data_IF_996119645896
#
_entry.id   IF_996119645896
#
_cell.length_a   1.000
_cell.length_b   1.000
_cell.length_c   1.000
_cell.angle_alpha   90.00
_cell.angle_beta   90.00
_cell.angle_gamma   90.00
#
_symmetry.space_group_name_H-M   'P 1'
#
loop_
_entity.id
_entity.type
_entity.pdbx_description
1 polymer ?
#
# COMPACT_ATOMS: atom_id res chain seq x y z
N UNK A 1 -48.81 12.43 -32.08
CA UNK A 1 -48.10 11.05 -32.05
C UNK A 1 -46.96 10.92 -32.68
N UNK A 2 -45.51 11.12 -31.73
CA UNK A 2 -44.43 10.55 -32.20
C UNK A 2 -44.07 9.17 -31.34
N UNK A 3 -43.90 7.97 -31.58
CA UNK A 3 -43.19 7.18 -31.53
C UNK A 3 -41.69 6.84 -31.59
N UNK A 4 -41.33 6.98 -30.27
CA UNK A 4 -39.41 7.27 -29.93
C UNK A 4 -39.32 5.51 -30.30
N UNK A 5 -38.66 5.00 -30.97
CA UNK A 5 -37.95 3.96 -31.67
C UNK A 5 -36.91 3.91 -30.48
N UNK A 6 -36.98 2.57 -29.76
CA UNK A 6 -36.02 2.47 -28.94
C UNK A 6 -35.06 1.44 -29.45
N UNK A 7 -33.92 1.78 -29.53
CA UNK A 7 -33.07 0.93 -30.79
C UNK A 7 -32.22 0.29 -29.16
N UNK A 8 -32.51 -1.59 -29.50
CA UNK A 8 -31.96 -2.04 -28.64
C UNK A 8 -30.65 -2.34 -29.30
N UNK A 9 -29.66 -1.99 -28.67
CA UNK A 9 -28.19 -2.49 -28.75
C UNK A 9 -28.27 -3.79 -28.16
N UNK A 10 -27.86 -4.80 -29.54
CA UNK A 10 -27.49 -6.22 -29.02
C UNK A 10 -26.71 -6.28 -28.51
N UNK A 11 -26.37 -6.43 -26.92
CA UNK A 11 -25.29 -6.76 -26.52
C UNK A 11 -24.62 -8.41 -26.89
N UNK A 12 -23.49 -8.04 -27.18
CA UNK A 12 -22.88 -9.38 -27.86
C UNK A 12 -22.56 -10.06 -26.40
N UNK A 13 -23.25 -11.77 -26.72
CA UNK A 13 -22.96 -12.71 -25.10
C UNK A 13 -21.34 -12.46 -25.28
N UNK A 14 -21.10 -12.93 -23.68
CA UNK A 14 -19.95 -13.05 -23.42
C UNK A 14 -19.51 -14.55 -24.02
N UNK A 15 -18.35 -15.46 -24.39
CA UNK A 15 -17.98 -16.69 -24.69
C UNK A 15 -17.63 -16.89 -23.95
N UNK A 16 -17.53 -18.15 -23.14
CA UNK A 16 -17.37 -18.51 -21.79
C UNK A 16 -16.53 -20.24 -22.39
N UNK A 17 -15.41 -20.38 -22.86
CA UNK A 17 -14.31 -21.07 -23.43
C UNK A 17 -13.64 -21.64 -21.86
N UNK A 18 -14.24 -22.72 -21.61
CA UNK A 18 -13.28 -23.13 -20.40
C UNK A 18 -12.26 -24.13 -20.70
N UNK A 19 -11.27 -23.88 -20.51
CA UNK A 19 -9.57 -24.68 -20.48
C UNK A 19 -9.00 -25.67 -19.23
N UNK A 20 -8.37 -26.53 -19.29
CA UNK A 20 -8.36 -26.51 -18.16
C UNK A 20 -7.36 -25.95 -17.49
N UNK A 21 -6.83 -26.16 -16.01
CA UNK A 21 -5.89 -25.37 -15.43
C UNK A 21 -4.60 -25.87 -15.36
N UNK A 22 -3.56 -25.30 -15.75
CA UNK A 22 -1.90 -25.92 -15.05
C UNK A 22 -1.83 -26.22 -13.72
N UNK A 23 -0.68 -26.71 -13.12
CA UNK A 23 -1.06 -27.53 -11.91
C UNK A 23 -0.07 -26.18 -10.99
N UNK A 24 0.75 -24.94 -12.04
CA UNK A 24 0.87 -23.76 -11.24
C UNK A 24 -0.46 -22.61 -10.90
N UNK A 25 -1.13 -23.17 -11.62
CA UNK A 25 -2.89 -22.35 -11.84
C UNK A 25 -3.37 -22.90 -10.47
N UNK A 26 -3.15 -24.20 -10.31
CA UNK A 26 -3.67 -24.73 -8.49
C UNK A 26 -3.96 -23.46 -7.60
N UNK A 27 -3.28 -22.58 -6.99
CA UNK A 27 -3.31 -21.13 -6.40
C UNK A 27 -4.32 -20.59 -6.42
N UNK A 28 -4.95 -20.64 -7.57
CA UNK A 28 -6.07 -19.43 -8.31
C UNK A 28 -7.74 -20.47 -7.88
N UNK A 29 -7.51 -21.69 -6.92
CA UNK A 29 -8.91 -22.15 -6.58
C UNK A 29 -9.47 -22.31 -4.98
N UNK A 30 -8.55 -21.66 -4.36
CA UNK A 30 -8.59 -21.69 -3.02
C UNK A 30 -8.29 -20.24 -2.46
N UNK A 31 -8.61 -20.42 -1.45
CA UNK A 31 -8.85 -18.56 -0.87
C UNK A 31 -7.36 -18.59 -0.33
N UNK A 32 -6.83 -17.31 -0.71
CA UNK A 32 -5.60 -16.93 -0.60
C UNK A 32 -5.93 -14.91 0.04
N UNK A 33 -6.07 -15.30 1.51
CA UNK A 33 -7.15 -13.95 1.91
C UNK A 33 -5.54 -13.06 2.17
N UNK A 34 -4.47 -13.31 1.97
CA UNK A 34 -3.26 -12.09 2.52
C UNK A 34 -2.96 -12.04 1.02
N UNK A 35 -3.73 -12.51 -0.20
CA UNK A 35 -3.27 -11.87 -1.43
C UNK A 35 -4.60 -11.58 -2.25
N UNK A 36 -5.78 -11.55 -1.84
CA UNK A 36 -7.16 -11.04 -2.29
C UNK A 36 -7.14 -9.49 -3.20
N UNK A 37 -6.09 -9.11 -2.29
CA UNK A 37 -5.95 -7.07 -2.97
C UNK A 37 -5.01 -7.73 -4.03
N UNK A 38 -4.09 -8.17 -4.49
CA UNK A 38 -3.10 -8.30 -5.38
C UNK A 38 -3.76 -9.23 -6.46
N UNK A 39 -4.54 -10.50 -6.29
CA UNK A 39 -5.25 -11.17 -6.93
C UNK A 39 -6.25 -10.42 -8.05
N UNK A 40 -6.61 -9.18 -6.95
CA UNK A 40 -8.18 -8.66 -7.29
C UNK A 40 -9.11 -9.78 -7.68
N UNK A 41 -9.04 -10.37 -6.49
CA UNK A 41 -10.04 -11.55 -5.91
C UNK A 41 -11.61 -10.83 -5.61
N UNK A 42 -12.54 -10.89 -6.29
CA UNK A 42 -13.97 -10.40 -6.21
C UNK A 42 -14.50 -11.34 -4.97
N UNK A 43 -14.52 -12.50 -5.29
CA UNK A 43 -15.11 -13.49 -4.65
C UNK A 43 -15.27 -14.85 -4.71
N UNK A 44 -16.05 -15.44 -3.95
CA UNK A 44 -15.97 -17.05 -4.56
C UNK A 44 -17.61 -17.80 -4.25
N UNK A 45 -17.70 -18.62 -4.67
CA UNK A 45 -19.42 -19.31 -5.21
C UNK A 45 -18.93 -20.53 -4.61
N UNK A 46 -19.54 -20.68 -3.64
CA UNK A 46 -19.64 -22.36 -3.39
C UNK A 46 -21.08 -22.99 -3.56
N UNK A 47 -21.11 -24.29 -4.26
CA UNK A 47 -21.75 -25.11 -5.10
C UNK A 47 -22.36 -26.04 -4.70
N UNK A 48 -23.45 -26.50 -4.62
CA UNK A 48 -23.76 -27.97 -4.33
C UNK A 48 -25.13 -28.55 -5.65
N UNK A 49 -25.15 -29.35 -5.58
CA UNK A 49 -26.03 -30.27 -6.65
C UNK A 49 -26.83 -30.94 -5.70
N UNK A 50 -27.12 -31.24 -4.07
CA UNK A 50 -27.85 -31.41 -3.06
C UNK A 50 -28.08 -33.01 -2.92
N UNK A 51 -28.93 -33.60 -2.83
CA UNK A 51 -29.19 -34.95 -2.46
C UNK A 51 -29.65 -36.08 -3.81
N UNK A 52 -30.16 -35.20 -4.67
CA UNK A 52 -30.65 -35.61 -6.23
C UNK A 52 -30.21 -35.38 -6.89
N UNK A 53 -28.73 -34.94 -6.65
CA UNK A 53 -27.29 -34.59 -7.72
C UNK A 53 -28.10 -33.48 -8.78
N UNK A 54 -29.13 -32.92 -8.79
CA UNK A 54 -30.12 -32.34 -10.60
C UNK A 54 -30.03 -31.09 -9.53
N UNK A 55 -30.31 -30.76 -8.44
CA UNK A 55 -30.57 -29.07 -7.96
C UNK A 55 -28.96 -28.34 -8.22
N UNK A 56 -29.30 -27.00 -7.71
CA UNK A 56 -27.81 -25.80 -8.27
C UNK A 56 -28.41 -25.08 -6.76
N UNK A 57 -27.49 -25.31 -5.61
CA UNK A 57 -27.53 -24.23 -4.30
C UNK A 57 -26.17 -24.04 -4.05
N UNK A 58 -26.22 -22.45 -3.69
CA UNK A 58 -24.99 -21.84 -4.30
C UNK A 58 -24.41 -21.03 -2.57
N UNK A 59 -23.47 -20.31 -2.46
CA UNK A 59 -23.72 -19.25 -1.35
C UNK A 59 -22.73 -18.64 -2.01
N UNK A 60 -22.99 -17.34 -1.78
CA UNK A 60 -21.50 -16.30 -2.09
C UNK A 60 -20.62 -15.89 -1.40
N UNK A 61 -19.63 -15.49 -1.19
CA UNK A 61 -18.70 -15.11 -0.15
C UNK A 61 -17.85 -14.28 -0.56
N UNK A 62 -18.20 -12.62 -0.34
CA UNK A 62 -17.60 -11.39 -1.05
C UNK A 62 -15.69 -11.54 -0.30
N UNK A 63 -15.19 -10.60 -1.21
CA UNK A 63 -13.64 -10.58 -0.69
C UNK A 63 -13.38 -9.12 -0.97
N UNK A 64 -11.90 -9.07 -0.40
CA UNK A 64 -12.02 -7.39 -0.92
C UNK A 64 -13.03 -6.14 -0.26
N UNK A 65 -13.27 -6.72 1.03
CA UNK A 65 -15.21 -5.83 1.61
C UNK A 65 -15.84 -5.62 0.58
N UNK A 66 -15.94 -6.51 -0.36
CA UNK A 66 -17.54 -6.62 -1.65
C UNK A 66 -17.12 -5.24 -2.32
N UNK A 67 -16.03 -4.92 -2.17
CA UNK A 67 -15.78 -3.57 -2.77
C UNK A 67 -15.94 -3.93 -4.50
N UNK A 68 -15.58 -4.81 -5.13
CA UNK A 68 -15.15 -5.51 -6.56
C UNK A 68 -16.42 -5.82 -7.21
N UNK A 69 -17.43 -5.87 -6.01
CA UNK A 69 -18.93 -7.18 -6.64
C UNK A 69 -19.96 -6.05 -7.17
N UNK A 70 -19.05 -5.36 -7.82
CA UNK A 70 -20.42 -4.41 -9.09
C UNK A 70 -21.56 -5.28 -9.18
N UNK A 71 -22.42 -3.62 -10.03
CA UNK A 71 -23.49 -4.79 -10.88
C UNK A 71 -22.85 -5.05 -12.62
N UNK A 72 -21.82 -4.49 -12.80
CA UNK A 72 -20.75 -4.83 -13.85
C UNK A 72 -20.73 -6.46 -13.96
N UNK A 73 -20.12 -7.19 -12.59
CA UNK A 73 -19.76 -8.31 -12.35
C UNK A 73 -20.85 -9.31 -12.24
N UNK A 74 -21.36 -8.91 -11.36
CA UNK A 74 -23.10 -9.58 -11.14
C UNK A 74 -23.45 -10.17 -12.41
N UNK A 75 -23.89 -9.28 -13.28
CA UNK A 75 -24.05 -9.53 -14.88
C UNK A 75 -22.67 -10.80 -15.16
N UNK A 76 -21.81 -10.72 -15.72
CA UNK A 76 -20.76 -11.15 -16.20
C UNK A 76 -21.07 -12.51 -15.25
N UNK A 77 -21.16 -12.30 -14.07
CA UNK A 77 -21.35 -13.70 -13.27
C UNK A 77 -22.53 -14.47 -13.40
N UNK A 78 -23.78 -14.11 -13.53
CA UNK A 78 -25.30 -14.15 -13.99
C UNK A 78 -24.57 -15.50 -15.30
N UNK A 79 -24.27 -14.64 -16.21
CA UNK A 79 -24.07 -15.21 -17.87
C UNK A 79 -23.12 -16.34 -17.64
N UNK A 80 -21.67 -16.36 -16.97
CA UNK A 80 -21.31 -17.63 -17.01
C UNK A 80 -21.83 -18.56 -15.91
N UNK A 81 -22.80 -18.58 -14.94
CA UNK A 81 -22.98 -19.54 -14.24
C UNK A 81 -24.36 -20.06 -15.48
N UNK A 82 -25.32 -19.35 -15.67
CA UNK A 82 -26.29 -19.60 -17.14
C UNK A 82 -25.37 -20.72 -18.11
N UNK A 83 -24.76 -19.92 -18.64
CA UNK A 83 -23.83 -20.78 -19.47
C UNK A 83 -23.70 -21.94 -19.51
N UNK A 84 -22.85 -22.24 -17.81
CA UNK A 84 -22.23 -23.08 -17.62
C UNK A 84 -23.13 -23.91 -16.93
N UNK A 85 -24.88 -23.98 -16.44
CA UNK A 85 -26.00 -24.53 -16.30
C UNK A 85 -26.37 -25.08 -17.72
N UNK A 86 -26.55 -24.32 -18.46
CA UNK A 86 -27.04 -24.93 -19.99
C UNK A 86 -26.30 -25.67 -20.73
N UNK A 87 -25.37 -25.99 -20.68
CA UNK A 87 -24.26 -26.57 -21.56
C UNK A 87 -22.73 -26.90 -20.79
N UNK A 88 -22.89 -26.60 -19.46
CA UNK A 88 -21.43 -27.39 -18.92
C UNK A 88 -21.30 -27.92 -18.04
N UNK A 89 -20.40 -28.22 -16.72
CA UNK A 89 -20.14 -28.68 -15.95
C UNK A 89 -21.35 -28.61 -14.75
N UNK A 90 -21.96 -27.49 -14.33
CA UNK A 90 -22.95 -26.82 -13.73
C UNK A 90 -24.32 -27.36 -13.80
N UNK A 91 -24.51 -27.65 -15.43
CA UNK A 91 -26.00 -28.45 -15.21
C UNK A 91 -26.61 -29.38 -14.04
N UNK A 92 -25.65 -30.37 -13.84
CA UNK A 92 -26.09 -31.37 -12.17
C UNK A 92 -25.12 -32.12 -11.91
N UNK A 93 -24.84 -32.96 -11.69
CA UNK A 93 -23.72 -33.63 -10.77
C UNK A 93 -22.84 -34.61 -11.90
N UNK A 94 -24.07 -35.18 -12.51
CA UNK A 94 -23.77 -36.43 -14.15
C UNK A 94 -23.08 -35.61 -14.81
N UNK A 95 -23.81 -34.18 -15.32
CA UNK A 95 -22.49 -33.81 -16.25
C UNK A 95 -21.33 -33.19 -15.56
N UNK A 96 -21.52 -32.52 -14.34
CA UNK A 96 -19.91 -32.43 -13.77
C UNK A 96 -19.29 -33.28 -13.88
N UNK A 97 -19.01 -34.60 -13.56
CA UNK A 97 -18.82 -35.77 -13.30
C UNK A 97 -18.09 -36.16 -15.21
N UNK A 98 -19.32 -36.30 -15.45
CA UNK A 98 -18.67 -36.59 -17.29
C UNK A 98 -17.69 -35.64 -18.17
N UNK A 99 -18.04 -34.37 -17.88
CA UNK A 99 -16.99 -33.09 -17.92
C UNK A 99 -15.69 -33.19 -17.88
N UNK A 100 -15.49 -33.18 -16.80
CA UNK A 100 -13.91 -33.50 -15.85
C UNK A 100 -13.33 -34.74 -16.37
N UNK A 101 -13.85 -35.79 -16.78
CA UNK A 101 -13.52 -37.08 -17.40
C UNK A 101 -13.09 -36.65 -18.36
N UNK A 102 -13.57 -35.81 -19.08
CA UNK A 102 -13.04 -35.74 -20.77
C UNK A 102 -12.28 -34.69 -20.96
N UNK A 103 -12.31 -33.45 -19.93
CA UNK A 103 -11.49 -32.76 -20.52
C UNK A 103 -10.10 -32.13 -19.16
N UNK A 104 -9.99 -33.55 -18.46
CA UNK A 104 -8.86 -33.16 -17.73
C UNK A 104 -9.35 -32.38 -16.63
N UNK A 105 -7.95 -31.31 -16.75
CA UNK A 105 -7.61 -30.86 -15.45
C UNK A 105 -7.51 -30.91 -14.24
N UNK A 106 -7.31 -32.06 -13.78
CA UNK A 106 -6.98 -32.53 -12.52
C UNK A 106 -5.82 -31.70 -11.98
N UNK A 107 -5.80 -31.04 -10.44
CA UNK A 107 -5.34 -30.00 -9.64
C UNK A 107 -4.72 -30.76 -8.49
N UNK A 108 -5.46 -31.90 -8.18
CA UNK A 108 -3.95 -32.63 -7.01
C UNK A 108 -4.78 -34.04 -7.47
N UNK A 109 -3.63 -34.78 -6.85
CA UNK A 109 -3.17 -36.56 -7.42
C UNK A 109 -4.11 -36.82 -6.12
N UNK A 110 -5.09 -37.89 -6.81
CA UNK A 110 -5.97 -38.81 -5.84
C UNK A 110 -7.32 -38.53 -5.86
N UNK A 111 -7.54 -36.94 -5.44
CA UNK A 111 -8.58 -36.04 -4.76
C UNK A 111 -9.95 -35.93 -5.50
N UNK A 112 -9.64 -36.54 -6.97
CA UNK A 112 -10.66 -35.93 -8.01
C UNK A 112 -11.19 -34.73 -8.28
N UNK A 113 -10.07 -33.98 -8.04
CA UNK A 113 -10.44 -32.25 -7.80
C UNK A 113 -9.80 -31.54 -8.73
N UNK A 114 -10.64 -31.08 -10.14
CA UNK A 114 -10.63 -30.90 -11.35
C UNK A 114 -10.91 -29.02 -11.27
N UNK A 115 -9.58 -28.47 -11.85
CA UNK A 115 -9.80 -27.11 -12.27
C UNK A 115 -9.90 -26.34 -13.56
N UNK A 116 -10.94 -25.67 -13.67
CA UNK A 116 -11.03 -24.93 -15.42
C UNK A 116 -11.17 -23.51 -14.91
N UNK A 117 -10.49 -22.72 -15.82
CA UNK A 117 -10.50 -21.30 -16.13
C UNK A 117 -11.41 -21.12 -17.44
N UNK A 118 -12.17 -19.95 -17.39
CA UNK A 118 -12.40 -19.36 -17.99
C UNK A 118 -12.35 -17.76 -17.63
N UNK A 119 -11.81 -17.27 -19.09
CA UNK A 119 -10.82 -15.49 -19.10
C UNK A 119 -12.71 -14.87 -20.28
N UNK A 120 -12.48 -13.33 -19.65
CA UNK A 120 -13.19 -12.47 -20.33
C UNK A 120 -11.96 -11.25 -20.28
N UNK A 121 -12.22 -10.20 -21.33
CA UNK A 121 -11.29 -8.98 -20.86
C UNK A 121 -11.11 -8.45 -19.69
N UNK A 122 -12.44 -8.61 -18.63
CA UNK A 122 -12.49 -8.24 -17.74
C UNK A 122 -12.11 -9.61 -16.24
N UNK A 123 -12.72 -10.30 -16.69
CA UNK A 123 -13.03 -11.66 -15.52
C UNK A 123 -12.35 -12.76 -15.88
N UNK A 124 -11.74 -12.98 -14.61
CA UNK A 124 -11.29 -14.52 -14.64
C UNK A 124 -11.95 -15.50 -13.55
N UNK A 125 -12.74 -16.23 -14.38
CA UNK A 125 -13.66 -17.75 -13.48
C UNK A 125 -12.94 -18.96 -13.30
N UNK A 126 -12.15 -18.92 -12.12
CA UNK A 126 -11.56 -20.32 -11.88
C UNK A 126 -12.84 -21.31 -11.12
N UNK A 127 -13.01 -22.26 -11.98
CA UNK A 127 -14.10 -23.36 -11.64
C UNK A 127 -13.56 -24.47 -11.33
N UNK A 128 -13.10 -25.03 -9.85
CA UNK A 128 -13.37 -26.00 -8.85
C UNK A 128 -13.96 -26.77 -8.90
N UNK A 129 -14.24 -28.05 -9.86
CA UNK A 129 -14.97 -29.61 -9.89
C UNK A 129 -14.75 -30.35 -8.68
N UNK A 130 -15.79 -30.79 -8.01
CA UNK A 130 -15.14 -32.17 -6.96
C UNK A 130 -16.42 -32.81 -7.26
N UNK A 131 -16.38 -33.84 -8.27
CA UNK A 131 -17.52 -34.46 -8.77
C UNK A 131 -18.32 -35.79 -7.81
N UNK A 132 -17.70 -35.71 -6.31
CA UNK A 132 -18.34 -36.80 -5.57
C UNK A 132 -19.40 -36.30 -4.91
N UNK A 133 -20.64 -36.95 -4.29
CA UNK A 133 -21.26 -37.21 -3.56
C UNK A 133 -21.08 -37.02 -1.97
N UNK A 134 -22.22 -36.05 -1.46
CA UNK A 134 -21.77 -35.54 -0.32
C UNK A 134 -20.83 -34.69 0.52
N UNK A 135 -20.29 -34.18 -0.28
CA UNK A 135 -19.29 -32.84 -0.51
C UNK A 135 -19.58 -31.74 -0.91
N UNK A 136 -19.66 -30.04 -1.07
CA UNK A 136 -19.96 -28.90 -1.72
C UNK A 136 -18.76 -29.29 -3.18
N UNK A 137 -19.46 -29.73 -4.41
CA UNK A 137 -18.99 -30.16 -5.80
C UNK A 137 -18.60 -28.86 -6.33
N UNK A 138 -18.82 -27.84 -6.02
CA UNK A 138 -18.04 -26.73 -6.50
C UNK A 138 -17.79 -26.00 -6.24
N UNK A 139 -16.22 -24.93 -6.66
CA UNK A 139 -16.25 -23.88 -6.05
C UNK A 139 -16.11 -22.88 -7.29
N UNK A 140 -16.50 -21.29 -7.35
CA UNK A 140 -15.74 -20.86 -8.41
C UNK A 140 -15.03 -19.22 -7.94
N UNK A 141 -14.01 -19.23 -7.94
CA UNK A 141 -13.19 -18.00 -7.17
C UNK A 141 -13.17 -17.50 -8.94
N UNK A 142 -13.11 -15.68 -8.26
CA UNK A 142 -13.97 -14.81 -9.27
C UNK A 142 -12.89 -13.73 -9.11
N UNK A 143 -12.01 -13.38 -9.98
CA UNK A 143 -10.91 -12.22 -10.54
C UNK A 143 -11.82 -11.47 -11.11
N UNK A 144 -10.97 -9.70 -10.68
CA UNK A 144 -11.21 -9.00 -11.66
C UNK A 144 -9.77 -8.73 -12.32
N UNK A 145 -8.96 -8.90 -13.56
CA UNK A 145 -7.57 -8.67 -14.12
C UNK A 145 -7.65 -6.61 -14.81
N UNK A 146 -8.36 -6.13 -14.44
CA UNK A 146 -8.07 -4.78 -14.02
C UNK A 146 -7.51 -4.68 -13.02
N UNK A 147 -7.71 -5.21 -11.73
CA UNK A 147 -7.43 -4.62 -10.58
C UNK A 147 -5.96 -5.54 -9.73
N UNK A 148 -5.95 -7.22 -10.61
CA UNK A 148 -4.24 -7.12 -11.04
C UNK A 148 -3.66 -6.56 -12.24
N UNK A 149 -3.90 -6.17 -12.32
CA UNK A 149 -3.11 -4.98 -13.51
C UNK A 149 -2.54 -3.51 -12.76
N UNK A 150 -3.53 -3.35 -12.15
CA UNK A 150 -3.64 -1.83 -11.25
C UNK A 150 -2.65 -2.28 -10.20
N UNK A 151 -2.76 -3.19 -9.07
CA UNK A 151 -1.93 -3.85 -8.68
C UNK A 151 -0.83 -3.93 -8.86
N UNK A 152 -0.01 -4.75 -9.93
CA UNK A 152 1.08 -5.06 -10.84
C UNK A 152 1.62 -4.17 -11.19
N UNK A 153 0.76 -2.87 -11.80
CA UNK A 153 1.36 -1.59 -12.00
C UNK A 153 2.05 -0.74 -11.05
N UNK A 154 1.42 -1.02 -9.75
CA UNK A 154 1.70 0.09 -8.59
C UNK A 154 3.25 -0.36 -7.85
N UNK A 155 3.58 -1.98 -8.36
CA UNK A 155 4.18 -2.59 -7.84
C UNK A 155 5.50 -2.53 -8.56
N UNK A 156 5.61 -1.64 -9.93
CA UNK A 156 6.37 -1.90 -10.71
C UNK A 156 7.80 -0.70 -10.18
N UNK A 157 8.93 -1.21 -9.80
CA UNK A 157 9.99 -0.33 -9.22
C UNK A 157 10.20 0.24 -10.32
N UNK A 158 10.43 0.10 -11.47
CA UNK A 158 11.23 0.39 -12.59
C UNK A 158 10.79 -0.30 -14.19
N UNK A 159 11.37 0.52 -15.30
CA UNK A 159 11.52 -0.03 -16.52
C UNK A 159 13.00 0.61 -16.74
N UNK A 160 13.13 -0.46 -18.31
CA UNK A 160 14.62 0.16 -18.93
C UNK A 160 13.91 0.05 -20.18
N UNK A 161 14.64 0.46 -21.16
CA UNK A 161 14.28 0.43 -22.71
C UNK A 161 16.10 0.44 -23.55
N UNK A 162 15.55 0.12 -24.64
CA UNK A 162 17.07 -0.19 -25.38
C UNK A 162 16.95 0.71 -26.95
N UNK A 163 17.82 1.03 -27.57
CA UNK A 163 17.55 2.00 -29.17
C UNK A 163 17.45 0.39 -30.06
N UNK A 164 17.04 -0.75 -29.76
CA UNK A 164 16.95 -1.95 -30.32
C UNK A 164 15.29 -2.06 -30.46
N UNK A 165 14.72 -1.73 -29.55
CA UNK A 165 12.78 -1.43 -29.11
C UNK A 165 12.55 -2.42 -28.09
N UNK A 166 13.55 -2.93 -26.98
CA UNK A 166 13.38 -4.23 -26.10
C UNK A 166 13.41 -3.39 -24.91
N UNK A 167 12.39 -3.81 -24.06
CA UNK A 167 11.80 -3.11 -22.95
C UNK A 167 11.75 -4.06 -22.35
N UNK A 168 12.03 -3.78 -20.57
CA UNK A 168 12.18 -4.86 -19.42
C UNK A 168 11.53 -4.31 -18.26
N UNK A 169 10.42 -4.39 -17.61
CA UNK A 169 9.74 -4.37 -16.84
C UNK A 169 10.42 -4.57 -15.13
N UNK A 170 10.74 -4.70 -14.12
CA UNK A 170 10.88 -4.66 -12.82
C UNK A 170 9.77 -4.63 -11.88
N UNK A 171 9.78 -5.39 -11.01
CA UNK A 171 8.89 -5.35 -9.69
C UNK A 171 10.17 -5.68 -8.55
N UNK A 172 11.52 -5.86 -8.74
CA UNK A 172 12.18 -6.29 -8.05
C UNK A 172 13.01 -5.23 -8.13
N UNK A 173 13.56 -4.68 -7.22
CA UNK A 173 14.17 -3.70 -6.63
C UNK A 173 15.90 -3.84 -7.06
N UNK A 174 16.41 -4.73 -6.47
CA UNK A 174 17.61 -4.82 -6.57
C UNK A 174 18.29 -5.55 -7.94
N UNK A 175 17.17 -6.23 -8.40
CA UNK A 175 17.73 -6.67 -10.09
C UNK A 175 17.41 -5.29 -11.22
N UNK A 176 16.42 -4.30 -10.33
CA UNK A 176 16.22 -3.40 -11.39
C UNK A 176 17.74 -1.70 -11.04
N UNK A 177 17.73 -2.04 -10.07
CA UNK A 177 19.33 -1.11 -9.64
C UNK A 177 20.53 -1.88 -10.17
N UNK A 178 20.73 -3.13 -9.89
CA UNK A 178 21.69 -4.16 -10.88
C UNK A 178 21.69 -3.75 -12.53
N UNK A 179 20.54 -3.68 -13.32
CA UNK A 179 20.53 -3.51 -14.39
C UNK A 179 21.07 -2.40 -14.95
N UNK A 180 20.71 -1.31 -13.94
CA UNK A 180 20.73 0.05 -14.57
C UNK A 180 22.35 0.19 -14.32
N UNK A 181 23.20 -0.50 -12.89
CA UNK A 181 24.54 -0.41 -12.91
C UNK A 181 25.26 -1.14 -13.81
N UNK A 182 24.76 -2.24 -14.48
CA UNK A 182 25.86 -2.95 -15.72
C UNK A 182 25.90 -2.44 -17.13
N UNK A 183 24.23 -1.94 -17.29
CA UNK A 183 24.07 -1.09 -18.86
C UNK A 183 24.24 0.43 -18.86
N UNK A 184 24.77 1.02 -17.75
CA UNK A 184 24.62 2.47 -17.63
C UNK A 184 26.29 2.63 -18.12
N UNK A 185 27.44 2.69 -18.10
CA UNK A 185 28.27 2.07 -19.27
C UNK A 185 28.26 2.30 -20.80
N UNK A 186 27.27 1.48 -21.21
CA UNK A 186 27.63 1.11 -22.70
C UNK A 186 26.40 1.79 -22.79
N UNK A 187 25.53 2.74 -22.48
CA UNK A 187 24.50 3.79 -22.84
C UNK A 187 24.42 4.47 -24.32
N UNK A 188 25.83 4.80 -24.47
CA UNK A 188 25.69 5.66 -25.83
C UNK A 188 25.71 4.55 -26.74
N UNK A 189 26.43 3.44 -26.67
CA UNK A 189 25.71 2.14 -27.42
C UNK A 189 24.87 1.59 -27.34
N UNK A 190 24.13 1.35 -26.61
CA UNK A 190 22.63 0.53 -26.84
C UNK A 190 21.65 1.36 -26.39
N UNK A 191 22.26 2.73 -26.56
CA UNK A 191 20.75 3.72 -26.42
C UNK A 191 19.93 3.42 -24.56
N UNK A 192 20.65 2.81 -23.83
CA UNK A 192 19.89 2.26 -22.77
C UNK A 192 19.48 3.57 -22.32
N UNK A 193 18.17 3.53 -22.04
CA UNK A 193 17.13 4.58 -21.02
C UNK A 193 16.54 3.51 -19.81
N UNK A 194 16.46 4.42 -18.62
CA UNK A 194 15.29 4.01 -17.60
C UNK A 194 14.53 4.95 -17.05
N UNK A 195 13.90 4.42 -16.44
CA UNK A 195 12.59 5.08 -15.52
C UNK A 195 12.34 4.56 -14.23
N UNK A 196 12.41 5.41 -13.23
CA UNK A 196 11.65 4.96 -12.11
C UNK A 196 10.55 4.94 -11.32
N UNK A 197 9.68 4.05 -11.27
CA UNK A 197 8.45 4.12 -11.17
C UNK A 197 7.70 4.17 -9.50
N UNK A 198 8.82 3.87 -8.64
CA UNK A 198 8.56 3.70 -7.54
C UNK A 198 8.61 4.78 -6.61
N UNK A 199 7.72 5.11 -6.05
CA UNK A 199 7.76 6.04 -5.05
C UNK A 199 8.46 6.40 -3.45
N UNK A 200 9.21 4.60 -3.46
CA UNK A 200 10.05 4.27 -2.42
C UNK A 200 11.70 5.41 -2.20
N UNK A 201 11.71 5.90 -1.74
CA UNK A 201 12.63 6.84 -1.27
C UNK A 201 14.09 6.42 -1.41
N UNK A 202 14.18 5.02 -0.66
CA UNK A 202 15.57 3.73 -0.93
C UNK A 202 16.06 3.68 -1.97
N UNK A 203 15.27 3.52 -3.08
CA UNK A 203 15.47 2.96 -4.11
C UNK A 203 15.57 4.04 -5.25
N UNK A 204 14.62 5.08 -5.22
CA UNK A 204 15.13 6.17 -5.79
C UNK A 204 16.60 7.23 -5.28
N UNK A 205 16.82 6.96 -4.13
CA UNK A 205 18.24 7.65 -3.50
C UNK A 205 19.33 6.04 -4.43
N UNK A 206 19.15 5.18 -4.40
CA UNK A 206 19.85 4.26 -5.12
C UNK A 206 20.48 4.17 -6.48
N UNK A 207 19.45 4.51 -7.10
CA UNK A 207 19.14 5.04 -8.53
C UNK A 207 20.06 6.45 -9.02
N UNK A 208 19.64 7.61 -7.58
CA UNK A 208 21.26 8.73 -8.19
C UNK A 208 22.44 8.48 -8.07
N UNK A 209 22.62 7.61 -6.58
CA UNK A 209 23.90 7.20 -6.18
C UNK A 209 24.26 6.29 -7.43
N UNK A 210 23.69 5.30 -8.07
CA UNK A 210 24.84 4.98 -9.40
C UNK A 210 24.91 5.58 -10.35
N UNK A 211 23.82 6.68 -10.62
CA UNK A 211 24.17 8.01 -11.44
C UNK A 211 25.17 8.80 -11.71
N UNK A 212 25.62 9.11 -10.57
CA UNK A 212 26.31 10.41 -9.63
C UNK A 212 27.46 9.79 -9.61
N UNK A 213 27.72 8.13 -8.88
CA UNK A 213 28.72 7.51 -8.89
C UNK A 213 29.85 7.33 -10.13
N UNK A 214 29.13 7.09 -11.43
CA UNK A 214 29.14 6.78 -12.40
C UNK A 214 29.59 8.39 -13.00
N UNK A 215 29.39 9.58 -12.93
CA UNK A 215 29.33 11.01 -12.94
C UNK A 215 31.05 11.24 -12.00
N UNK A 216 31.20 10.29 -11.48
CA UNK A 216 32.32 10.74 -10.22
C UNK A 216 32.06 11.70 -9.29
N UNK A 217 30.84 12.00 -8.57
CA UNK A 217 30.13 12.98 -7.56
C UNK A 217 29.51 12.14 -6.95
N UNK A 218 29.47 12.61 -5.56
CA UNK A 218 28.94 12.05 -4.22
C UNK A 218 27.71 12.43 -4.43
N UNK A 219 26.31 11.30 -3.98
CA UNK A 219 24.82 11.95 -3.77
C UNK A 219 24.97 12.68 -2.43
N UNK A 220 24.86 14.07 -2.32
CA UNK A 220 24.61 14.73 -1.23
C UNK A 220 23.24 14.59 -0.58
N UNK A 221 22.11 13.80 -1.23
CA UNK A 221 21.03 13.60 -0.56
C UNK A 221 20.61 12.54 0.37
N UNK A 222 19.75 12.75 1.40
CA UNK A 222 19.87 11.47 2.39
C UNK A 222 18.26 10.71 1.54
N UNK A 223 17.51 10.08 1.95
CA UNK A 223 16.60 8.93 1.27
C UNK A 223 15.55 10.04 2.11
N UNK A 224 15.29 10.90 3.33
CA UNK A 224 14.66 11.18 3.47
C UNK A 224 13.80 12.51 2.47
N UNK A 225 14.90 12.91 1.47
CA UNK A 225 14.98 13.99 0.72
C UNK A 225 14.25 13.59 -0.31
N UNK A 226 13.91 12.08 -0.78
CA UNK A 226 13.50 11.98 -2.24
C UNK A 226 11.87 10.81 -1.79
N UNK A 227 11.46 10.89 -0.31
CA UNK A 227 10.10 11.00 0.27
C UNK A 227 9.47 11.76 -0.45
N UNK A 228 9.99 13.07 -0.44
CA UNK A 228 9.31 14.33 -0.59
C UNK A 228 8.62 14.57 -1.87
N UNK A 229 7.28 14.66 -2.42
CA UNK A 229 6.69 15.90 -3.68
C UNK A 229 7.39 16.96 -4.14
N UNK A 230 7.58 17.43 -5.14
CA UNK A 230 7.67 18.50 -5.43
C UNK A 230 7.14 19.81 -4.61
N UNK A 231 5.70 19.90 -4.56
CA UNK A 231 5.15 20.22 -3.14
C UNK A 231 5.51 20.23 -2.16
N UNK A 232 5.61 19.48 -1.69
CA UNK A 232 6.18 19.37 -0.29
C UNK A 232 7.51 19.89 0.07
N UNK A 233 8.55 19.57 -1.58
CA UNK A 233 10.03 20.11 -1.50
C UNK A 233 9.62 22.13 -1.46
N UNK A 234 9.10 22.30 -2.55
CA UNK A 234 8.41 23.79 -1.99
C UNK A 234 8.24 23.83 -0.77
N UNK A 235 6.95 23.16 0.04
CA UNK A 235 6.53 23.96 1.23
C UNK A 235 7.65 23.57 2.18
N UNK A 236 8.62 23.51 2.04
CA UNK A 236 9.54 23.49 3.54
C UNK A 236 10.93 24.63 2.96
N UNK A 237 10.94 24.99 1.46
CA UNK A 237 11.59 25.82 1.06
C UNK A 237 11.01 27.40 1.60
N UNK A 238 9.70 27.25 1.20
CA UNK A 238 8.87 28.23 1.49
C UNK A 238 8.76 28.35 3.18
N UNK A 239 8.67 27.70 4.06
CA UNK A 239 8.89 27.44 5.27
C UNK A 239 9.98 28.16 6.12
N UNK A 240 11.60 27.99 4.92
CA UNK A 240 12.59 28.66 5.38
C UNK A 240 12.86 29.68 5.12
N UNK A 241 12.05 30.56 3.86
CA UNK A 241 12.31 32.31 3.57
C UNK A 241 11.86 32.85 4.74
N UNK A 242 12.49 33.64 5.34
CA UNK A 242 12.08 34.88 6.50
C UNK A 242 11.00 36.00 6.25
N UNK A 243 10.96 35.65 4.71
CA UNK A 243 9.74 37.08 4.38
C UNK A 243 8.94 36.46 4.22
N UNK A 244 8.53 35.45 4.38
CA UNK A 244 6.70 34.70 4.47
C UNK A 244 6.20 34.99 5.67
N UNK A 245 5.10 35.10 5.60
CA UNK A 245 4.20 35.09 7.04
C UNK A 245 4.16 33.44 7.47
N UNK A 246 4.63 33.33 8.62
CA UNK A 246 4.27 32.13 8.98
C UNK A 246 3.55 31.61 10.17
N UNK A 247 3.02 30.63 10.20
CA UNK A 247 2.23 30.21 11.38
C UNK A 247 3.01 29.26 12.07
N UNK A 248 2.71 29.28 13.95
CA UNK A 248 3.56 28.25 14.60
C UNK A 248 2.67 27.51 15.76
N UNK A 249 2.62 26.24 15.72
CA UNK A 249 1.57 25.21 16.08
C UNK A 249 2.25 24.63 17.44
N UNK A 250 2.43 24.75 18.70
CA UNK A 250 3.16 24.16 19.85
C UNK A 250 2.36 22.74 19.80
N UNK A 251 3.24 21.19 20.55
CA UNK A 251 2.73 19.95 20.92
C UNK A 251 3.48 19.97 21.74
N UNK A 252 3.27 19.06 22.78
CA UNK A 252 3.52 18.07 23.91
C UNK A 252 3.17 16.60 23.63
N UNK A 253 4.12 15.36 23.51
CA UNK A 253 4.57 14.16 23.51
C UNK A 253 4.21 13.82 24.83
N UNK A 254 3.94 12.41 25.19
CA UNK A 254 3.97 11.67 26.18
C UNK A 254 4.09 10.69 25.60
N UNK A 255 5.58 9.99 26.62
CA UNK A 255 5.14 8.24 26.20
C UNK A 255 6.19 7.80 24.64
N UNK A 256 6.99 8.59 23.75
CA UNK A 256 7.02 8.44 22.77
C UNK A 256 8.04 7.19 22.33
N UNK A 257 7.15 6.49 21.35
CA UNK A 257 7.49 5.12 21.08
C UNK A 257 7.35 4.41 21.90
N UNK A 258 6.39 4.22 22.90
CA UNK A 258 5.65 3.37 23.37
C UNK A 258 4.09 3.29 23.08
N UNK A 259 3.71 1.99 23.29
CA UNK A 259 1.88 2.13 22.88
C UNK A 259 1.34 3.16 23.57
N UNK A 260 1.31 3.73 24.35
CA UNK A 260 0.71 4.63 25.64
C UNK A 260 0.74 6.01 24.61
N UNK A 261 1.78 6.19 23.72
CA UNK A 261 2.04 7.47 22.87
C UNK A 261 0.72 8.73 23.10
N UNK A 262 0.91 9.67 23.37
CA UNK A 262 0.11 10.80 23.44
C UNK A 262 1.06 12.22 22.70
N UNK A 263 -0.28 12.93 21.76
CA UNK A 263 0.25 14.01 20.90
C UNK A 263 -0.51 14.66 21.36
N UNK A 264 -0.31 15.79 21.84
CA UNK A 264 -1.12 17.01 22.28
C UNK A 264 -1.17 17.89 21.00
N UNK A 265 -1.54 18.71 20.13
CA UNK A 265 -1.44 19.69 19.34
C UNK A 265 -2.19 20.40 19.04
N UNK A 266 -1.46 21.51 18.08
CA UNK A 266 -2.25 23.12 17.67
C UNK A 266 -2.35 23.69 19.02
N UNK A 267 -1.76 23.81 20.15
CA UNK A 267 -1.46 24.62 21.01
C UNK A 267 -0.61 25.98 21.35
N UNK A 268 -1.19 26.82 22.34
CA UNK A 268 -0.23 28.04 22.16
C UNK A 268 1.35 27.74 22.76
N UNK A 269 1.95 28.60 23.14
CA UNK A 269 3.22 28.23 23.65
C UNK A 269 3.00 28.52 25.54
N UNK A 270 2.10 29.06 26.24
CA UNK A 270 1.74 28.70 27.08
C UNK A 270 0.72 27.54 27.78
N UNK A 271 0.03 27.05 26.62
CA UNK A 271 -0.70 26.18 26.55
C UNK A 271 0.32 24.55 26.71
N UNK A 272 1.12 24.39 25.94
CA UNK A 272 2.36 23.71 25.67
C UNK A 272 3.26 24.07 26.82
N UNK A 273 3.91 24.68 27.08
CA UNK A 273 4.52 24.82 28.83
C UNK A 273 3.89 24.21 29.93
N UNK A 274 2.15 24.77 30.08
CA UNK A 274 1.42 24.18 31.32
C UNK A 274 1.03 23.06 31.10
N UNK A 275 1.31 22.29 30.24
CA UNK A 275 0.50 21.04 29.60
C UNK A 275 1.56 19.82 29.79
N UNK A 276 3.38 20.60 29.89
CA UNK A 276 4.36 20.05 29.74
C UNK A 276 4.68 19.82 31.21
N UNK A 277 4.91 20.65 31.91
CA UNK A 277 5.15 20.83 33.77
C UNK A 277 3.44 20.10 34.27
N UNK A 278 2.31 20.13 33.89
CA UNK A 278 1.87 19.27 34.68
C UNK A 278 1.78 17.82 34.59
N UNK A 279 2.36 17.38 33.30
CA UNK A 279 2.42 16.02 33.15
C UNK A 279 3.02 15.58 34.41
N UNK A 280 2.77 13.95 34.60
CA UNK A 280 3.20 13.04 35.82
C UNK A 280 4.14 12.15 34.60
N UNK A 281 4.48 12.01 33.27
CA UNK A 281 4.60 11.25 32.35
C UNK A 281 6.68 11.30 32.95
N UNK A 282 7.02 10.16 33.01
CA UNK A 282 8.44 9.80 32.86
C UNK A 282 8.89 10.82 31.99
N UNK A 283 8.89 10.05 30.64
CA UNK A 283 9.18 10.95 29.05
C UNK A 283 7.83 11.96 28.50
N UNK A 284 8.48 12.92 28.49
CA UNK A 284 7.75 14.15 27.69
C UNK A 284 8.50 15.00 26.85
N UNK A 285 7.97 15.77 25.80
CA UNK A 285 8.57 16.49 24.76
C UNK A 285 7.89 17.86 24.60
N UNK A 286 8.64 18.67 24.44
CA UNK A 286 7.10 19.96 23.72
C UNK A 286 8.51 20.42 22.64
N UNK A 287 7.71 20.55 21.68
CA UNK A 287 7.91 21.25 20.30
C UNK A 287 7.18 22.53 19.67
N UNK A 288 7.99 22.96 18.40
CA UNK A 288 6.87 23.15 17.63
C UNK A 288 7.02 23.23 16.15
N UNK A 289 5.54 22.88 15.27
CA UNK A 289 5.74 22.79 14.12
C UNK A 289 5.57 24.33 13.26
N UNK A 290 6.00 24.26 12.27
CA UNK A 290 6.10 25.58 11.58
C UNK A 290 5.64 25.62 10.58
N UNK A 291 4.58 26.22 10.23
CA UNK A 291 3.48 26.10 8.57
C UNK A 291 2.71 24.99 8.82
N UNK A 292 2.79 24.42 9.77
CA UNK A 292 2.29 22.18 9.33
C UNK A 292 3.73 21.55 8.61
N UNK A 293 4.61 21.96 8.66
CA UNK A 293 5.35 21.35 7.78
C UNK A 293 6.86 20.60 8.32
N UNK A 294 7.56 22.09 9.02
CA UNK A 294 8.65 21.87 9.61
C UNK A 294 8.42 21.83 11.32
N UNK A 295 9.06 20.34 12.04
CA UNK A 295 8.99 20.22 13.40
C UNK A 295 9.92 20.11 13.89
N UNK A 296 10.42 20.46 15.03
CA UNK A 296 11.55 20.67 15.99
C UNK A 296 11.17 20.08 17.66
N UNK A 297 11.84 19.47 17.83
CA UNK A 297 11.74 19.26 19.42
C UNK A 297 12.24 20.46 20.26
N UNK A 298 11.54 21.02 21.16
CA UNK A 298 12.70 22.03 22.26
C UNK A 298 13.47 21.50 23.20
N UNK A 299 12.65 20.66 24.12
CA UNK A 299 12.62 20.13 25.24
C UNK A 299 12.28 19.12 25.30
N UNK A 300 13.26 17.86 26.44
CA UNK A 300 12.13 16.53 26.69
C UNK A 300 12.92 16.23 27.96
N UNK A 301 11.75 15.59 28.37
CA UNK A 301 12.34 14.93 29.93
C UNK A 301 12.51 13.35 29.29
N UNK A 302 13.64 12.48 30.07
CA UNK A 302 13.51 11.23 30.05
C UNK A 302 13.94 10.96 31.44
N UNK A 303 13.15 9.88 31.97
CA UNK A 303 13.67 9.47 33.34
C UNK A 303 13.73 10.68 34.39
N UNK A 304 13.14 12.05 34.27
CA UNK A 304 13.34 13.20 35.24
C UNK A 304 14.38 14.07 34.74
N UNK A 305 15.30 13.24 33.73
CA UNK A 305 16.23 14.11 33.21
C UNK A 305 15.62 14.95 32.40
N UNK A 306 16.18 16.28 32.69
CA UNK A 306 15.80 17.72 31.76
C UNK A 306 16.36 17.79 30.59
N UNK A 307 16.24 17.50 29.55
CA UNK A 307 17.33 18.06 28.36
C UNK A 307 16.76 19.36 27.60
N UNK A 308 17.48 20.45 26.76
CA UNK A 308 16.90 20.97 25.46
C UNK A 308 17.73 21.07 24.30
N UNK A 309 17.25 20.80 23.84
CA UNK A 309 18.01 20.97 21.90
C UNK A 309 17.90 21.95 21.37
N UNK A 310 19.17 22.19 20.60
CA UNK A 310 19.43 23.10 19.89
C UNK A 310 19.53 23.07 18.27
N UNK A 311 18.72 21.95 17.86
CA UNK A 311 18.77 21.72 16.80
C UNK A 311 17.73 23.03 15.81
N UNK A 312 16.80 23.67 16.60
CA UNK A 312 16.72 25.07 15.76
C UNK A 312 17.32 25.74 15.21
N UNK A 313 18.43 25.87 16.04
CA UNK A 313 20.13 26.53 15.31
C UNK A 313 20.68 26.05 14.07
N UNK A 314 20.31 24.84 13.64
CA UNK A 314 21.14 23.45 12.85
C UNK A 314 19.93 23.42 11.76
N UNK A 315 18.88 23.42 11.89
CA UNK A 315 17.28 23.90 10.54
C UNK A 315 17.19 24.70 9.98
N UNK A 316 17.00 25.05 8.84
CA UNK A 316 17.20 26.20 7.86
C UNK A 316 15.68 26.87 7.88
N UNK A 317 14.85 25.50 8.52
CA UNK A 317 13.14 26.44 8.61
C UNK A 317 13.79 27.23 9.95
N UNK A 318 14.15 27.22 10.85
CA UNK A 318 14.24 27.13 12.15
C UNK A 318 15.58 28.56 12.67
N UNK A 319 16.34 28.23 11.43
CA UNK A 319 17.90 29.23 11.99
C UNK A 319 17.18 30.56 11.67
N UNK A 320 17.98 31.37 12.61
CA UNK A 320 17.59 32.59 13.05
C UNK A 320 16.12 33.09 12.99
N UNK A 321 15.59 32.26 13.28
CA UNK A 321 13.54 32.23 13.44
C UNK A 321 13.26 33.39 14.97
N UNK A 322 12.75 34.52 15.05
CA UNK A 322 12.60 35.13 16.24
C UNK A 322 11.40 34.42 17.00
N UNK A 323 10.47 33.77 16.56
CA UNK A 323 9.80 33.28 17.40
C UNK A 323 10.18 32.28 18.07
N UNK A 324 10.91 31.13 17.14
CA UNK A 324 11.32 30.12 17.77
C UNK A 324 12.15 30.57 19.25
N UNK A 325 13.30 31.54 18.58
CA UNK A 325 14.32 31.74 19.33
C UNK A 325 14.17 32.26 20.90
N UNK A 326 12.80 32.98 20.94
CA UNK A 326 12.30 33.91 21.68
C UNK A 326 11.60 32.43 23.14
N UNK A 327 11.03 31.75 22.07
CA UNK A 327 9.92 30.77 22.68
C UNK A 327 11.15 29.75 23.59
N UNK A 328 12.46 29.14 22.96
CA UNK A 328 13.43 28.72 23.22
C UNK A 328 14.11 29.21 24.64
N UNK A 329 14.14 30.69 24.89
CA UNK A 329 14.66 31.37 26.17
C UNK A 329 13.65 31.38 27.35
N UNK A 330 12.21 31.47 26.88
CA UNK A 330 11.31 31.11 27.72
C UNK A 330 10.89 29.99 28.12
N UNK A 331 11.30 29.05 27.77
CA UNK A 331 10.82 27.40 28.83
C UNK A 331 12.33 27.04 28.88
N UNK A 332 13.72 27.84 28.79
CA UNK A 332 14.92 28.05 29.86
C UNK A 332 14.54 29.12 30.94
N UNK A 333 14.02 29.41 30.95
CA UNK A 333 13.24 30.54 32.15
C UNK A 333 12.61 29.72 32.79
N UNK A 334 11.25 29.42 32.38
CA UNK A 334 10.44 28.77 33.16
C UNK A 334 10.56 27.04 33.93
N UNK A 335 11.03 26.50 33.24
CA UNK A 335 12.02 25.42 33.40
C UNK A 335 13.41 24.48 33.85
N UNK A 336 13.61 25.69 33.99
CA UNK A 336 15.55 25.73 34.34
C UNK A 336 15.21 26.06 36.26
N UNK A 337 14.18 26.50 36.28
CA UNK A 337 14.08 27.58 37.86
C UNK A 337 13.45 26.16 39.08
N UNK A 338 13.27 25.05 37.83
CA UNK A 338 13.24 23.75 39.58
C UNK A 338 14.17 23.12 39.70
N UNK A 339 15.06 23.24 39.79
CA UNK A 339 16.16 22.64 40.93
C UNK A 339 16.31 23.23 42.04
N UNK A 340 15.83 22.19 43.02
CA UNK A 340 15.86 22.61 44.22
C UNK A 340 17.05 22.67 45.05
N UNK A 341 17.56 23.58 45.03
CA UNK A 341 19.35 23.72 46.11
C UNK A 341 18.81 22.89 47.38
N UNK A 342 19.36 21.69 47.79
CA UNK A 342 19.34 21.12 48.69
C UNK A 342 19.89 22.03 49.78
N UNK A 343 19.69 22.36 50.77
CA UNK A 343 19.50 23.20 51.98
C UNK A 343 20.75 22.20 52.41
N UNK A 344 21.90 22.60 52.50
CA UNK A 344 23.30 22.00 53.54
C UNK A 344 23.12 22.49 54.80
N UNK A 345 22.39 21.45 55.83
CA UNK A 345 22.34 21.51 57.32
C UNK A 345 23.82 21.12 57.75
N UNK A 346 24.33 22.26 57.71
CA UNK A 346 25.72 22.08 58.74
C UNK A 346 25.86 21.84 59.76
N UNK A 347 25.07 20.57 60.25
CA UNK A 347 25.30 20.78 61.96
C UNK A 347 26.74 20.82 62.68
N UNK A 348 26.65 21.92 63.39
CA UNK A 348 28.01 21.90 64.14
C UNK A 348 27.82 21.41 65.74
N UNK A 349 28.18 21.20 66.65
CA UNK A 349 28.51 21.14 67.90
C UNK A 349 27.12 19.75 68.81
#
# INVERSE_FOLDING_TARGET
MIQVKKQNAIKQARNFDLRPASVEEAGLFYTAENQDAELGTVGHLRMDFGSGGKGFYHTWWPHNGDRLNTPEFKEALQEFVDAMRQNGPLKDLSAMNTYCWRNGGEISDNDRVYGFIAETEQYRFCLRCTPRPGNHQGYLYCYDLRQQELARQSRLVGRVTFASGENQEFTDAGLYLQTIREELPYRDTTGFRYETLTDNPQVRKAVDDILLDFAGEENPRRACNYGLTEAGKQALRDTADPSKPHTYAWFVMTDCGAPEEQIHRDLTLEEAVQLYRDSDRPEKRLGVTKDGVATVDLVRSLEWEQQFFDDCRRLESFRDDPVVSKAVETLRQELEQTVPQEDITMGGM
#
